data_IF_501610465112
#
_entry.id   IF_501610465112
#
_cell.length_a   1.000
_cell.length_b   1.000
_cell.length_c   1.000
_cell.angle_alpha   90.00
_cell.angle_beta   90.00
_cell.angle_gamma   90.00
#
_symmetry.space_group_name_H-M   'P 1'
#
loop_
_entity.id
_entity.type
_entity.pdbx_description
1 polymer ?
#
# COMPACT_ATOMS: atom_id res chain seq x y z
N UNK A 1 -1.84 11.35 -18.64
CA UNK A 1 -1.64 9.62 -18.56
C UNK A 1 -1.06 9.02 -17.45
N UNK A 2 -0.02 9.11 -16.97
CA UNK A 2 0.53 8.61 -15.95
C UNK A 2 -0.33 8.62 -14.07
N UNK A 3 -0.83 10.00 -14.22
CA UNK A 3 -1.60 10.58 -12.97
C UNK A 3 -3.14 9.10 -13.26
N UNK A 4 -3.87 9.25 -14.53
CA UNK A 4 -4.65 8.18 -14.45
C UNK A 4 -4.43 6.47 -14.25
N UNK A 5 -3.10 6.60 -15.09
CA UNK A 5 -2.76 5.51 -14.85
C UNK A 5 -2.30 4.40 -13.07
N UNK A 6 -1.86 5.84 -12.41
CA UNK A 6 -1.56 5.27 -10.72
C UNK A 6 -2.82 5.87 -9.95
N UNK A 7 -3.87 6.12 -10.54
CA UNK A 7 -5.43 6.22 -10.15
C UNK A 7 -6.05 4.77 -10.32
N UNK A 8 -5.64 4.07 -11.36
CA UNK A 8 -6.36 2.98 -11.80
C UNK A 8 -5.74 2.18 -10.35
N UNK A 9 -4.04 1.59 -10.89
CA UNK A 9 -3.30 1.24 -9.79
C UNK A 9 -3.89 1.19 -8.62
N UNK A 10 -4.31 2.44 -7.91
CA UNK A 10 -4.81 2.76 -6.76
C UNK A 10 -6.38 1.80 -6.26
N UNK A 11 -7.38 2.26 -7.55
CA UNK A 11 -8.55 1.80 -7.24
C UNK A 11 -8.15 0.40 -6.91
N UNK A 12 -7.69 -0.56 -8.34
CA UNK A 12 -7.55 -2.42 -7.59
C UNK A 12 -6.89 -2.17 -6.93
N UNK A 13 -5.94 -1.72 -5.65
CA UNK A 13 -5.07 -2.39 -4.99
C UNK A 13 -6.04 -2.19 -3.63
N UNK A 14 -6.34 -0.83 -3.63
CA UNK A 14 -7.57 -1.21 -2.50
C UNK A 14 -9.02 -1.38 -2.25
N UNK A 15 -9.53 -1.58 -3.72
CA UNK A 15 -10.47 -2.78 -4.18
C UNK A 15 -10.27 -4.00 -3.65
N UNK A 16 -9.29 -4.34 -4.25
CA UNK A 16 -9.13 -5.71 -4.17
C UNK A 16 -8.60 -6.56 -2.83
N UNK A 17 -7.90 -5.59 -2.02
CA UNK A 17 -7.94 -6.01 -0.75
C UNK A 17 -9.07 -6.05 0.11
N UNK A 18 -9.97 -5.29 -0.25
CA UNK A 18 -10.94 -5.22 0.61
C UNK A 18 -12.24 -6.30 0.24
N UNK A 19 -11.96 -7.13 -1.23
CA UNK A 19 -12.82 -8.04 -2.20
C UNK A 19 -12.06 -9.78 -1.38
N UNK A 20 -10.79 -9.68 -1.33
CA UNK A 20 -9.84 -10.25 -0.73
C UNK A 20 -10.09 -10.82 0.77
N UNK A 21 -9.82 -9.99 1.93
CA UNK A 21 -10.55 -10.33 3.08
C UNK A 21 -12.21 -10.81 2.92
N UNK A 22 -13.27 -9.69 2.48
CA UNK A 22 -14.56 -10.15 2.67
C UNK A 22 -14.84 -11.67 1.95
N UNK A 23 -13.74 -11.87 1.36
CA UNK A 23 -14.02 -13.56 0.69
C UNK A 23 -13.40 -14.78 1.66
N UNK A 24 -12.61 -14.33 2.82
CA UNK A 24 -12.27 -15.56 3.35
C UNK A 24 -13.41 -16.49 4.27
N UNK A 25 -14.55 -16.12 4.47
CA UNK A 25 -15.60 -16.72 4.83
C UNK A 25 -16.25 -17.91 3.64
N UNK A 26 -16.06 -17.12 2.30
CA UNK A 26 -16.85 -17.53 1.33
C UNK A 26 -16.61 -18.82 0.55
N UNK A 27 -17.46 -20.05 0.67
CA UNK A 27 -16.97 -21.37 -0.03
C UNK A 27 -16.50 -21.13 -1.20
N UNK A 28 -15.13 -21.25 -1.24
CA UNK A 28 -14.79 -21.57 -2.57
C UNK A 28 -14.88 -21.99 -3.88
N UNK A 29 -16.06 -23.37 -3.97
CA UNK A 29 -16.69 -23.96 -4.75
C UNK A 29 -17.49 -23.47 -5.13
N UNK A 30 -18.16 -22.38 -4.94
CA UNK A 30 -19.16 -21.68 -4.93
C UNK A 30 -19.25 -20.49 -6.62
N UNK A 31 -17.63 -20.12 -6.89
CA UNK A 31 -17.49 -19.84 -8.11
C UNK A 31 -16.33 -20.37 -8.40
N UNK A 32 -15.42 -21.50 -8.88
CA UNK A 32 -14.87 -21.98 -9.14
C UNK A 32 -14.77 -21.73 -10.99
N UNK A 33 -16.08 -22.69 -11.37
CA UNK A 33 -16.52 -22.88 -12.85
C UNK A 33 -16.80 -21.44 -13.48
N UNK A 34 -17.08 -20.44 -12.60
CA UNK A 34 -17.37 -18.90 -13.03
C UNK A 34 -16.63 -18.00 -12.97
N UNK A 35 -15.40 -17.78 -12.06
CA UNK A 35 -14.60 -17.04 -12.30
C UNK A 35 -12.93 -17.53 -11.44
N UNK A 36 -12.09 -17.89 -12.74
CA UNK A 36 -11.21 -18.68 -12.65
C UNK A 36 -9.78 -17.77 -12.07
N UNK A 37 -10.41 -16.56 -12.55
CA UNK A 37 -8.90 -15.67 -11.96
C UNK A 37 -9.10 -15.34 -9.79
N UNK A 38 -10.33 -15.30 -9.89
CA UNK A 38 -10.55 -15.19 -8.45
C UNK A 38 -10.46 -16.13 -7.51
N UNK A 39 -10.45 -17.68 -8.11
CA UNK A 39 -10.34 -18.94 -7.54
C UNK A 39 -8.32 -18.93 -7.47
N UNK A 40 -7.95 -18.06 -8.69
CA UNK A 40 -6.55 -18.25 -8.63
C UNK A 40 -6.24 -17.21 -7.56
N UNK A 41 -6.31 -16.42 -7.46
CA UNK A 41 -5.53 -14.87 -6.37
C UNK A 41 -6.39 -15.23 -4.72
N UNK A 42 -7.92 -16.00 -4.35
CA UNK A 42 -8.12 -16.51 -3.31
C UNK A 42 -7.70 -17.84 -3.05
N UNK A 43 -6.97 -18.30 -4.11
CA UNK A 43 -6.40 -19.46 -3.22
C UNK A 43 -5.08 -19.41 -3.13
N UNK A 44 -4.41 -18.62 -3.37
CA UNK A 44 -2.97 -18.10 -3.59
C UNK A 44 -3.34 -17.29 -2.35
N UNK A 45 -3.99 -16.49 -1.90
CA UNK A 45 -3.84 -15.54 -0.49
C UNK A 45 -4.40 -16.23 0.55
N UNK A 46 -5.33 -16.82 0.53
CA UNK A 46 -6.06 -17.46 1.38
C UNK A 46 -5.61 -18.62 2.35
N UNK A 47 -4.18 -19.18 1.41
CA UNK A 47 -3.23 -20.38 1.88
C UNK A 47 -2.08 -20.02 2.63
N UNK A 48 -2.86 -20.36 3.69
CA UNK A 48 -2.10 -20.46 5.10
C UNK A 48 -1.67 -18.90 5.17
N UNK A 49 -0.40 -18.65 5.78
CA UNK A 49 -0.39 -16.82 6.04
C UNK A 49 0.37 -15.96 4.48
N UNK A 50 -0.90 -16.63 3.78
CA UNK A 50 -0.40 -15.79 2.37
C UNK A 50 -1.23 -14.22 2.93
N UNK A 51 -2.28 -14.31 3.35
CA UNK A 51 -3.23 -12.99 3.86
C UNK A 51 -2.36 -11.60 4.17
N UNK A 52 -1.78 -11.98 5.32
CA UNK A 52 -1.21 -11.15 6.15
C UNK A 52 0.33 -10.78 5.41
N UNK A 53 0.81 -11.50 4.65
CA UNK A 53 1.97 -11.05 3.72
C UNK A 53 1.57 -10.21 2.34
N UNK A 54 0.72 -10.68 1.87
CA UNK A 54 -0.49 -9.76 0.97
C UNK A 54 -0.75 -8.57 1.41
N UNK A 55 -1.12 -8.72 2.64
CA UNK A 55 -1.53 -7.19 3.03
C UNK A 55 0.13 -6.32 3.39
N UNK A 56 0.85 -6.79 4.42
CA UNK A 56 1.71 -5.68 3.79
C UNK A 56 2.64 -5.83 2.72
N UNK A 57 3.21 -6.28 1.90
CA UNK A 57 3.50 -5.79 0.13
C UNK A 57 2.75 -5.42 -0.18
N UNK A 58 1.40 -5.22 -0.28
CA UNK A 58 0.50 -4.67 -0.76
C UNK A 58 0.78 -3.12 -0.10
N UNK A 59 0.40 -2.88 1.03
CA UNK A 59 0.82 -0.88 1.50
C UNK A 59 1.84 -1.13 0.89
N UNK A 60 2.57 -1.60 0.90
CA UNK A 60 4.35 -0.37 -0.02
C UNK A 60 3.49 -0.39 -1.15
N UNK A 61 3.33 -1.01 -1.89
CA UNK A 61 2.86 -0.86 -3.37
C UNK A 61 1.38 0.89 -3.73
N UNK A 62 0.62 0.59 -2.47
CA UNK A 62 -0.08 1.47 -2.23
C UNK A 62 1.03 2.87 -1.73
N UNK A 63 2.17 2.90 -1.31
CA UNK A 63 2.45 3.84 -1.07
C UNK A 63 3.40 4.19 -2.23
N UNK A 64 4.16 3.29 -2.67
CA UNK A 64 4.71 4.09 -4.17
C UNK A 64 4.17 4.41 -5.22
N UNK A 65 2.58 4.18 -5.02
CA UNK A 65 1.94 4.63 -6.55
C UNK A 65 0.87 6.00 -5.82
N UNK A 66 1.00 6.16 -4.54
CA UNK A 66 0.37 7.63 -3.82
C UNK A 66 1.92 8.59 -4.23
N UNK A 67 3.40 7.80 -4.32
CA UNK A 67 4.15 8.70 -4.11
C UNK A 67 4.32 9.11 -5.94
N UNK A 68 3.78 8.40 -6.48
CA UNK A 68 4.32 8.77 -7.99
C UNK A 68 2.89 9.64 -8.49
N UNK A 69 1.47 9.43 -7.64
CA UNK A 69 1.10 10.26 -7.75
C UNK A 69 1.24 11.84 -7.76
N UNK A 70 2.05 11.77 -6.31
CA UNK A 70 2.37 12.92 -5.74
C UNK A 70 2.97 13.97 -6.87
N UNK A 71 4.47 12.58 -7.01
CA UNK A 71 5.32 13.45 -8.23
C UNK A 71 4.19 13.96 -9.49
N UNK A 72 3.03 13.31 -10.02
CA UNK A 72 2.49 13.93 -10.82
C UNK A 72 1.42 15.30 -10.62
N UNK A 73 1.66 15.44 -9.46
CA UNK A 73 0.50 16.42 -9.16
C UNK A 73 1.44 17.57 -8.15
N UNK A 74 2.37 18.01 -8.71
CA UNK A 74 3.51 18.71 -7.69
C UNK A 74 2.65 20.07 -8.65
N UNK A 75 2.80 20.78 -8.04
CA UNK A 75 2.70 22.51 -8.61
C UNK A 75 4.09 22.47 -9.31
N UNK A 76 3.79 23.91 -10.58
CA UNK A 76 5.26 23.98 -10.91
C UNK A 76 5.52 25.85 -10.90
N UNK A 77 6.60 25.52 -10.41
CA UNK A 77 6.79 27.64 -10.28
C UNK A 77 6.58 28.12 -11.63
N UNK A 78 6.87 28.17 -12.36
CA UNK A 78 6.59 28.49 -13.42
C UNK A 78 5.05 29.82 -14.08
N UNK A 79 4.25 29.43 -12.63
CA UNK A 79 3.43 30.52 -13.06
C UNK A 79 3.06 31.86 -12.24
N UNK A 80 3.38 32.52 -12.64
CA UNK A 80 3.37 33.86 -11.94
C UNK A 80 2.44 34.50 -12.79
N UNK A 81 1.28 34.41 -12.49
CA UNK A 81 0.21 34.66 -12.97
C UNK A 81 -1.19 34.51 -12.93
N UNK A 82 -2.14 34.91 -12.25
CA UNK A 82 -3.31 35.28 -12.18
C UNK A 82 -3.56 33.37 -11.17
N UNK A 83 -4.25 33.88 -10.77
CA UNK A 83 -5.77 32.25 -10.38
C UNK A 83 -6.27 31.49 -11.86
N UNK A 84 -5.77 30.37 -11.94
CA UNK A 84 -5.82 29.85 -13.15
C UNK A 84 -7.34 29.26 -13.20
N UNK A 85 -8.05 28.80 -12.17
CA UNK A 85 -9.37 29.25 -12.13
C UNK A 85 -10.48 30.17 -11.48
N UNK A 86 -9.60 31.76 -11.69
CA UNK A 86 -9.93 32.96 -11.03
C UNK A 86 -10.74 32.56 -9.92
N UNK A 87 -10.50 31.52 -8.40
CA UNK A 87 -10.85 31.01 -7.30
C UNK A 87 -10.14 32.41 -6.20
N UNK A 88 -10.93 32.60 -5.54
CA UNK A 88 -10.06 33.04 -4.24
C UNK A 88 -8.73 32.74 -3.41
N UNK A 89 -7.78 33.48 -3.27
CA UNK A 89 -6.49 33.16 -3.12
C UNK A 89 -6.36 31.62 -1.73
N UNK A 90 -7.17 31.80 -0.61
CA UNK A 90 -7.71 31.03 0.19
C UNK A 90 -7.81 29.57 -0.28
N UNK A 91 -8.23 29.25 -1.71
CA UNK A 91 -8.70 28.47 -2.29
C UNK A 91 -7.68 27.64 -2.96
N UNK A 92 -7.15 28.42 -3.70
CA UNK A 92 -5.81 28.28 -4.28
C UNK A 92 -4.62 27.71 -3.96
N UNK A 93 -4.83 28.56 -2.90
CA UNK A 93 -3.36 27.98 -1.80
C UNK A 93 -3.78 26.76 -0.81
N UNK A 94 -5.02 26.70 -0.49
CA UNK A 94 -5.19 24.68 -0.06
C UNK A 94 -5.37 23.62 -1.40
N UNK A 95 -6.15 24.00 -2.15
CA UNK A 95 -6.14 23.15 -3.43
C UNK A 95 -5.38 22.69 -4.11
N UNK A 96 -4.50 23.96 -4.53
CA UNK A 96 -3.31 24.00 -5.82
C UNK A 96 -1.99 23.97 -4.86
N UNK A 97 -1.38 24.85 -4.18
CA UNK A 97 -0.49 24.84 -3.42
C UNK A 97 0.17 23.75 -2.54
N UNK A 98 -0.90 23.61 -1.51
CA UNK A 98 -0.44 22.28 -0.91
C UNK A 98 -1.17 20.54 -1.24
N UNK A 99 -1.33 20.61 -2.86
CA UNK A 99 -2.22 19.25 -3.35
C UNK A 99 -3.34 18.82 -2.67
N UNK A 100 -3.88 19.91 -2.12
CA UNK A 100 -5.53 19.45 -1.66
C UNK A 100 -6.15 18.69 -2.66
N UNK A 101 -6.49 19.62 -3.98
CA UNK A 101 -7.25 18.44 -4.64
C UNK A 101 -6.67 16.96 -5.15
N UNK A 102 -5.63 16.99 -5.43
CA UNK A 102 -4.65 15.44 -6.17
C UNK A 102 -5.48 14.68 -4.52
N UNK A 103 -5.00 15.21 -3.46
CA UNK A 103 -5.60 14.50 -2.45
C UNK A 103 -7.19 14.00 -2.49
N UNK A 104 -8.20 14.78 -2.36
CA UNK A 104 -9.53 14.67 -2.65
C UNK A 104 -9.94 13.44 -3.83
N UNK A 105 -9.16 14.15 -5.05
CA UNK A 105 -9.10 13.42 -6.18
C UNK A 105 -9.16 12.12 -6.04
N UNK A 106 -7.51 11.46 -5.26
CA UNK A 106 -7.00 10.28 -5.42
C UNK A 106 -8.26 9.43 -4.30
N UNK A 107 -8.45 10.18 -2.95
CA UNK A 107 -9.05 9.60 -1.95
C UNK A 107 -10.76 9.19 -3.13
N UNK A 108 -11.37 9.98 -3.08
CA UNK A 108 -12.70 9.82 -3.72
C UNK A 108 -12.66 8.90 -5.14
N UNK A 109 -11.45 8.92 -6.13
CA UNK A 109 -12.00 8.57 -7.03
C UNK A 109 -10.95 7.23 -7.11
N UNK A 110 -9.72 7.41 -6.60
CA UNK A 110 -8.93 6.11 -6.76
C UNK A 110 -8.99 5.03 -5.29
N UNK A 111 -9.49 5.47 -4.33
CA UNK A 111 -9.68 4.77 -3.06
C UNK A 111 -11.40 4.25 -3.03
N UNK A 112 -12.11 5.47 -2.73
CA UNK A 112 -13.42 5.07 -1.87
C UNK A 112 -14.50 4.45 -2.91
N UNK A 113 -14.41 4.64 -4.20
CA UNK A 113 -14.92 4.07 -5.55
C UNK A 113 -15.12 3.15 -5.63
N UNK A 114 -13.66 2.52 -5.51
CA UNK A 114 -13.38 1.34 -5.86
C UNK A 114 -13.61 0.41 -4.80
N UNK A 115 -13.71 0.87 -3.15
CA UNK A 115 -13.90 -0.11 -2.37
C UNK A 115 -15.13 -0.21 -2.00
N UNK A 116 -16.10 0.45 -2.58
CA UNK A 116 -17.45 0.50 -2.75
C UNK A 116 -17.58 -0.45 -3.37
N UNK A 117 -17.58 -0.17 -4.98
CA UNK A 117 -17.60 -1.61 -5.75
C UNK A 117 -17.42 -2.87 -5.09
N UNK A 118 -16.15 -2.65 -4.54
CA UNK A 118 -15.45 -3.96 -4.23
C UNK A 118 -16.20 -4.42 -2.97
N UNK A 119 -17.13 -3.67 -2.33
CA UNK A 119 -17.82 -4.51 -1.00
C UNK A 119 -19.22 -5.28 -1.33
N UNK A 120 -19.61 -4.69 -2.81
CA UNK A 120 -21.23 -4.98 -3.33
C UNK A 120 -20.63 -6.32 -4.70
N UNK A 121 -20.27 -6.08 -5.25
CA UNK A 121 -19.27 -7.12 -5.75
C UNK A 121 -18.03 -7.93 -6.32
N UNK A 122 -17.26 -8.39 -4.74
CA UNK A 122 -16.37 -9.21 -4.34
C UNK A 122 -15.98 -9.87 -5.50
N UNK A 123 -16.32 -10.61 -5.79
CA UNK A 123 -16.16 -11.68 -6.99
C UNK A 123 -15.37 -11.56 -8.01
N UNK A 124 -16.63 -10.27 -8.67
CA UNK A 124 -16.76 -9.72 -10.10
C UNK A 124 -15.35 -8.85 -10.09
N UNK A 125 -14.92 -7.82 -8.93
CA UNK A 125 -13.93 -7.23 -8.97
C UNK A 125 -12.87 -7.63 -8.65
N UNK A 126 -12.41 -9.02 -8.49
CA UNK A 126 -10.70 -9.64 -8.34
C UNK A 126 -10.67 -10.47 -9.51
N UNK A 127 -11.56 -10.64 -10.39
CA UNK A 127 -11.73 -11.27 -11.64
C UNK A 127 -10.95 -11.05 -12.70
N UNK A 128 -9.83 -10.27 -12.48
CA UNK A 128 -9.28 -9.28 -13.43
C UNK A 128 -7.73 -9.92 -13.28
N UNK A 129 -7.17 -9.78 -14.35
CA UNK A 129 -5.75 -10.05 -14.90
C UNK A 129 -4.58 -8.83 -13.89
N UNK A 130 -5.20 -7.58 -13.63
CA UNK A 130 -4.52 -6.78 -13.15
C UNK A 130 -4.67 -6.75 -11.87
N UNK A 131 -5.44 -7.44 -10.72
CA UNK A 131 -5.20 -8.09 -9.38
C UNK A 131 -4.86 -9.39 -9.27
N UNK A 132 -4.78 -10.29 -10.56
CA UNK A 132 -3.73 -11.41 -10.21
C UNK A 132 -2.18 -10.35 -10.25
N UNK A 133 -1.65 -10.08 -11.06
CA UNK A 133 -0.75 -9.23 -11.09
C UNK A 133 -0.08 -8.51 -10.09
N UNK A 134 -0.97 -7.64 -9.62
CA UNK A 134 -0.80 -6.75 -7.90
C UNK A 134 -0.85 -8.07 -6.94
N UNK A 135 -1.72 -9.29 -6.67
CA UNK A 135 -1.07 -10.08 -6.20
C UNK A 135 -0.12 -10.53 -6.20
N UNK A 136 0.54 -10.95 -7.09
CA UNK A 136 2.07 -11.72 -6.92
C UNK A 136 2.77 -10.73 -6.81
N UNK A 137 2.35 -9.26 -7.56
CA UNK A 137 3.84 -8.20 -6.86
C UNK A 137 3.76 -8.02 -5.84
N UNK A 138 2.94 -7.83 -4.67
CA UNK A 138 2.66 -8.23 -3.37
C UNK A 138 3.57 -9.02 -2.66
N UNK A 139 2.90 -10.02 -2.65
CA UNK A 139 3.57 -11.42 -2.59
C UNK A 139 5.15 -11.43 -2.94
N UNK A 140 5.55 -10.99 -4.35
CA UNK A 140 6.88 -11.16 -4.02
C UNK A 140 7.60 -9.65 -3.19
N UNK A 141 7.28 -8.69 -3.50
CA UNK A 141 7.69 -7.86 -2.35
C UNK A 141 7.81 -8.18 -0.96
N UNK A 142 6.99 -8.63 -0.20
CA UNK A 142 6.97 -9.29 1.02
C UNK A 142 8.50 -10.40 1.33
N UNK A 143 8.32 -11.32 0.26
CA UNK A 143 9.45 -12.18 -0.19
C UNK A 143 10.81 -11.68 -0.54
N UNK A 144 10.68 -10.16 -0.77
CA UNK A 144 12.64 -9.78 -0.84
C UNK A 144 12.64 -9.14 0.20
N UNK A 145 11.57 -9.09 1.89
CA UNK A 145 12.17 -8.88 3.12
C UNK A 145 12.66 -7.67 2.94
N UNK A 146 12.27 -6.35 2.18
CA UNK A 146 12.72 -5.06 2.50
C UNK A 146 11.85 -4.81 3.59
N UNK A 147 10.57 -5.22 3.59
CA UNK A 147 9.26 -4.52 5.04
C UNK A 147 9.67 -5.53 6.01
N UNK A 148 10.69 -6.03 6.31
CA UNK A 148 10.61 -6.66 7.37
C UNK A 148 10.43 -6.14 9.07
N UNK A 149 11.40 -4.76 8.89
CA UNK A 149 10.98 -4.05 10.20
C UNK A 149 9.59 -4.53 10.60
N UNK A 150 8.78 -4.13 10.11
CA UNK A 150 7.13 -3.74 10.39
C UNK A 150 6.81 -5.07 11.54
N UNK A 151 7.10 -6.47 11.47
CA UNK A 151 7.48 -7.39 12.10
C UNK A 151 7.61 -7.25 13.79
N UNK A 152 8.91 -6.17 13.70
CA UNK A 152 9.43 -6.35 14.94
C UNK A 152 8.77 -4.95 15.74
N UNK A 153 7.92 -4.02 14.84
CA UNK A 153 7.02 -3.24 15.98
C UNK A 153 5.82 -3.74 16.10
N UNK A 154 5.31 -5.14 15.40
CA UNK A 154 4.07 -5.93 15.79
C UNK A 154 4.94 -6.84 17.02
N UNK A 155 5.93 -7.19 16.69
CA UNK A 155 6.38 -7.64 18.14
C UNK A 155 6.69 -7.55 19.23
N UNK A 156 6.55 -5.60 18.85
CA UNK A 156 6.94 -5.09 20.15
C UNK A 156 5.58 -4.58 21.07
N UNK A 157 4.74 -4.19 20.06
CA UNK A 157 3.16 -3.66 20.10
C UNK A 157 2.41 -5.35 21.16
N UNK A 158 2.44 -6.54 20.57
CA UNK A 158 1.99 -7.50 20.68
C UNK A 158 2.83 -7.46 22.55
N UNK A 159 3.88 -7.50 22.30
CA UNK A 159 4.33 -7.57 24.46
C UNK A 159 4.10 -6.76 25.01
N UNK A 160 3.53 -5.02 24.48
CA UNK A 160 3.15 -4.29 25.24
C UNK A 160 1.22 -4.29 25.56
N UNK A 161 1.18 -5.21 24.52
CA UNK A 161 -0.68 -4.71 24.72
C UNK A 161 -1.18 -6.30 25.71
N UNK A 162 -0.13 -6.88 25.63
CA UNK A 162 -0.40 -8.07 26.83
C UNK A 162 -1.51 -9.38 25.85
N UNK A 163 -1.87 -9.08 24.61
CA UNK A 163 -2.85 -9.60 23.90
C UNK A 163 -1.82 -10.47 22.79
N UNK A 164 -1.70 -11.62 22.91
CA UNK A 164 -1.23 -12.34 22.02
C UNK A 164 -2.18 -11.88 20.26
N UNK A 165 -1.42 -11.05 19.97
CA UNK A 165 -1.57 -10.76 18.30
C UNK A 165 -1.48 -12.35 17.81
N UNK A 166 -2.30 -12.76 17.24
CA UNK A 166 -3.14 -13.92 16.70
C UNK A 166 -2.33 -14.02 15.10
N UNK A 167 -1.05 -13.54 15.28
CA UNK A 167 -0.94 -14.43 13.89
C UNK A 167 0.22 -14.49 13.93
N UNK A 168 0.44 -15.88 14.20
CA UNK A 168 1.14 -17.49 13.95
C UNK A 168 2.07 -16.80 13.25
N UNK A 169 2.73 -16.22 12.33
CA UNK A 169 4.14 -15.41 12.45
C UNK A 169 5.26 -15.26 13.65
N UNK A 170 5.00 -16.01 15.03
CA UNK A 170 5.83 -15.94 15.88
C UNK A 170 7.20 -16.54 15.47
N UNK A 171 8.56 -15.86 15.67
CA UNK A 171 9.71 -16.51 15.22
C UNK A 171 9.63 -18.04 15.71
N UNK A 172 8.73 -18.47 16.32
CA UNK A 172 8.44 -19.37 16.92
C UNK A 172 8.09 -20.69 16.26
N UNK A 173 7.05 -20.07 14.98
CA UNK A 173 6.40 -21.66 13.96
C UNK A 173 7.40 -21.60 12.92
N UNK A 174 8.30 -20.83 13.27
CA UNK A 174 10.14 -21.36 12.08
C UNK A 174 10.61 -22.61 12.33
N UNK A 175 11.03 -23.68 12.29
CA UNK A 175 11.55 -24.95 12.70
C UNK A 175 13.04 -24.94 12.33
N UNK A 176 13.54 -24.53 11.42
CA UNK A 176 14.61 -24.53 10.67
C UNK A 176 15.79 -23.27 10.74
N UNK A 177 16.47 -23.76 11.37
CA UNK A 177 17.80 -22.96 11.90
C UNK A 177 17.95 -22.20 10.74
N UNK A 178 18.77 -22.19 9.43
CA UNK A 178 18.45 -21.61 8.39
C UNK A 178 17.94 -20.44 8.15
N UNK A 179 16.44 -20.79 8.08
CA UNK A 179 15.47 -19.97 7.42
C UNK A 179 14.85 -18.82 8.88
N UNK A 180 15.72 -19.39 9.86
CA UNK A 180 15.38 -18.24 10.99
C UNK A 180 16.75 -16.94 11.04
N UNK A 181 17.96 -17.51 10.67
CA UNK A 181 19.09 -16.54 10.05
C UNK A 181 18.24 -15.62 9.06
N UNK A 182 18.24 -16.26 8.06
CA UNK A 182 17.81 -16.03 6.62
C UNK A 182 16.60 -14.64 6.95
N UNK A 183 15.52 -14.81 7.64
CA UNK A 183 14.54 -14.05 8.35
C UNK A 183 14.98 -12.67 9.44
N UNK A 184 15.95 -12.98 10.17
CA UNK A 184 16.85 -11.77 10.73
C UNK A 184 18.36 -10.94 9.90
N UNK A 185 18.58 -11.88 8.90
CA UNK A 185 19.53 -10.76 8.15
C UNK A 185 18.42 -9.69 7.27
N UNK A 186 17.28 -10.71 6.50
CA UNK A 186 16.29 -9.41 5.80
C UNK A 186 15.72 -8.01 7.19
N UNK A 187 15.37 -8.70 8.44
CA UNK A 187 15.03 -7.46 9.53
C UNK A 187 16.21 -6.68 9.60
N UNK A 188 17.34 -6.97 9.27
CA UNK A 188 18.50 -6.35 9.31
C UNK A 188 18.89 -5.51 8.56
N UNK A 189 18.63 -5.60 7.35
CA UNK A 189 18.63 -5.10 5.86
C UNK A 189 17.44 -4.03 5.67
N UNK A 190 16.19 -4.40 6.42
CA UNK A 190 15.35 -3.43 6.19
C UNK A 190 15.78 -2.20 7.67
N UNK A 191 15.80 -2.89 8.61
CA UNK A 191 16.41 -1.70 9.67
C UNK A 191 17.52 -1.03 8.82
N UNK A 192 18.49 -1.03 8.51
CA UNK A 192 19.72 -0.33 7.92
C UNK A 192 19.06 0.82 6.96
N UNK A 193 18.13 0.33 6.00
CA UNK A 193 17.47 1.20 5.06
C UNK A 193 16.54 2.10 5.68
N UNK A 194 15.73 1.47 6.49
CA UNK A 194 14.70 2.45 7.19
C UNK A 194 16.11 3.46 8.20
N UNK A 195 16.75 3.07 8.81
CA UNK A 195 18.04 4.06 9.33
C UNK A 195 18.35 5.07 8.50
N UNK A 196 18.84 4.69 7.31
CA UNK A 196 19.42 5.59 6.65
C UNK A 196 18.33 6.66 5.81
N UNK A 197 17.29 6.03 5.42
CA UNK A 197 15.86 7.12 5.39
C UNK A 197 15.80 8.00 5.95
N UNK A 198 15.77 7.63 7.41
CA UNK A 198 15.35 8.65 8.58
C UNK A 198 16.49 9.82 8.74
N UNK A 199 17.85 9.21 8.35
CA UNK A 199 18.76 9.95 8.61
C UNK A 199 19.05 11.22 7.52
N UNK A 200 18.68 10.42 5.98
CA UNK A 200 18.78 11.58 5.10
C UNK A 200 17.24 12.60 5.19
N UNK A 201 16.21 11.74 5.54
CA UNK A 201 14.82 12.96 5.66
C UNK A 201 15.27 13.88 6.83
N UNK A 202 16.15 13.73 7.84
CA UNK A 202 16.49 14.37 9.29
C UNK A 202 17.71 15.65 8.43
N UNK A 203 18.21 14.96 7.82
CA UNK A 203 19.59 16.06 7.38
C UNK A 203 18.75 16.92 6.34
N UNK A 204 17.71 16.95 5.38
CA UNK A 204 17.17 17.18 4.39
C UNK A 204 16.49 18.56 5.49
N UNK A 205 15.81 18.10 6.94
CA UNK A 205 14.63 19.06 7.02
C UNK A 205 15.84 20.16 7.61
N UNK A 206 16.83 19.37 8.07
CA UNK A 206 18.02 20.57 8.91
C UNK A 206 18.61 21.49 7.95
N UNK A 207 19.20 20.84 6.53
CA UNK A 207 19.66 21.62 5.74
C UNK A 207 18.47 22.60 5.24
N UNK A 208 17.09 23.13 5.38
CA UNK A 208 15.76 23.50 4.41
C UNK A 208 15.88 23.23 3.11
N UNK A 209 16.65 22.07 2.87
CA UNK A 209 16.23 21.35 1.17
C UNK A 209 15.30 20.56 1.29
N UNK A 210 14.58 21.05 2.28
CA UNK A 210 12.39 20.54 1.59
C UNK A 210 12.05 21.99 1.51
N UNK A 211 11.39 20.96 0.93
CA UNK A 211 10.01 21.88 -0.09
C UNK A 211 9.03 22.07 0.80
N UNK A 212 8.86 21.86 2.55
CA UNK A 212 8.30 21.66 2.92
C UNK A 212 8.31 23.85 3.32
N UNK A 213 9.06 24.38 3.41
CA UNK A 213 9.16 25.83 3.79
C UNK A 213 9.73 26.82 2.87
N UNK A 214 9.80 26.40 1.86
CA UNK A 214 9.47 27.42 0.95
C UNK A 214 7.92 27.98 0.22
N UNK A 215 7.60 28.72 1.38
CA UNK A 215 6.07 29.83 1.29
C UNK A 215 6.37 31.07 0.60
#
# INVERSE_FOLDING_TARGET
LLFWFFIMCLAVLEGGQISLVGLQPVLKTLYVDSHPITLKCTSLVHRGKNMERFINGRQFLVSLVVFGLNYCTSPIDDYEGDNVLGLPNWINVIFYDYGGAAIVTTVIVGQLASQVSAAQCMIDFINSWFMLLTTYLSLAIEMSGILHTVYIIRMAFSKFSGKAISSEEDVDSIQTTPQKIFFWVRVLLSIIVLGISIVIIGKDIVEENTAMWEV
#
